data_IF_478142204410
#
_entry.id   IF_478142204410
#
_cell.length_a   1.000
_cell.length_b   1.000
_cell.length_c   1.000
_cell.angle_alpha   90.00
_cell.angle_beta   90.00
_cell.angle_gamma   90.00
#
_symmetry.space_group_name_H-M   'P 1'
#
loop_
_entity.id
_entity.type
_entity.pdbx_description
1 polymer ?
#
# COMPACT_ATOMS: atom_id res chain seq x y z
N UNK A 1 7.51 9.03 4.76
CA UNK A 1 6.17 8.80 5.35
C UNK A 1 5.19 9.08 4.62
N UNK A 2 4.25 8.14 3.89
CA UNK A 2 4.24 8.44 2.50
C UNK A 2 3.31 7.44 1.47
N UNK A 3 2.60 7.12 0.59
CA UNK A 3 1.90 6.19 -0.13
C UNK A 3 3.47 6.07 -1.08
N UNK A 4 3.53 4.53 -1.76
CA UNK A 4 4.36 4.19 -2.55
C UNK A 4 3.44 4.45 -3.73
N UNK A 5 3.41 4.93 -5.54
CA UNK A 5 2.77 4.79 -6.47
C UNK A 5 3.25 3.50 -7.51
N UNK A 6 2.66 3.18 -8.11
CA UNK A 6 3.01 2.87 -9.36
C UNK A 6 2.76 3.73 -10.49
N UNK A 7 4.05 3.85 -11.25
CA UNK A 7 3.94 4.90 -12.40
C UNK A 7 3.32 4.61 -13.53
N UNK A 8 3.22 3.64 -13.85
CA UNK A 8 2.15 3.09 -15.25
C UNK A 8 0.83 3.14 -14.46
N UNK A 9 0.21 2.80 -12.93
CA UNK A 9 -1.10 2.80 -13.17
C UNK A 9 -1.45 3.51 -12.84
N UNK A 10 -0.81 4.97 -11.08
CA UNK A 10 -1.57 5.40 -10.79
C UNK A 10 -1.64 4.68 -9.63
N UNK A 11 -2.03 3.65 -9.25
CA UNK A 11 -2.29 3.25 -7.96
C UNK A 11 -0.80 2.87 -6.94
N UNK A 12 -1.75 2.73 -5.71
CA UNK A 12 -0.98 2.57 -4.58
C UNK A 12 -0.72 1.16 -3.81
N UNK A 13 0.96 1.44 -3.43
CA UNK A 13 1.10 -0.11 -3.01
C UNK A 13 0.29 -0.62 -1.31
N UNK A 14 -0.59 -1.15 -1.33
CA UNK A 14 -1.64 -1.57 -0.15
C UNK A 14 -1.80 -3.38 0.46
N UNK A 15 -1.50 -2.87 1.55
CA UNK A 15 -1.74 -4.07 2.31
C UNK A 15 -3.21 -5.24 2.20
N UNK A 16 -3.21 -6.03 1.40
CA UNK A 16 -4.59 -6.38 1.02
C UNK A 16 -5.43 -7.08 2.19
N UNK A 17 -6.72 -6.20 1.72
CA UNK A 17 -7.53 -5.97 3.30
C UNK A 17 -7.22 -5.74 4.73
N UNK A 18 -6.64 -4.48 4.66
CA UNK A 18 -5.54 -3.88 5.59
C UNK A 18 -5.13 -4.78 7.22
N UNK A 19 -4.83 -6.11 6.11
CA UNK A 19 -4.15 -7.19 7.08
C UNK A 19 -2.78 -6.46 8.08
N UNK A 20 -2.58 -7.78 9.09
CA UNK A 20 -1.47 -6.98 10.10
C UNK A 20 -0.74 -8.24 10.45
N UNK A 21 -1.39 -9.06 9.56
CA UNK A 21 -0.65 -10.65 10.08
C UNK A 21 0.62 -10.44 8.94
N UNK A 22 1.77 -11.11 9.62
CA UNK A 22 3.67 -11.61 8.96
C UNK A 22 2.95 -12.27 7.97
N UNK A 23 3.67 -11.43 6.54
CA UNK A 23 3.16 -12.44 5.05
C UNK A 23 1.98 -11.77 4.86
N UNK A 24 1.43 -11.36 4.99
CA UNK A 24 0.18 -10.05 4.40
C UNK A 24 0.40 -9.77 3.17
N UNK A 25 -0.56 -10.54 1.81
CA UNK A 25 -0.46 -10.05 0.81
C UNK A 25 -0.13 -8.71 0.39
N UNK A 26 0.23 -8.18 -0.84
CA UNK A 26 0.63 -7.08 -1.13
C UNK A 26 0.28 -6.62 -2.85
N UNK A 27 -0.67 -5.56 -3.14
CA UNK A 27 -1.39 -5.33 -4.07
C UNK A 27 -1.37 -3.99 -4.63
N UNK A 28 -1.47 -3.51 -5.67
CA UNK A 28 -1.86 -2.19 -5.95
C UNK A 28 -3.37 -1.96 -6.17
N UNK A 29 -3.97 -1.18 -5.60
CA UNK A 29 -5.23 -0.62 -5.35
C UNK A 29 -5.56 0.95 -5.33
N UNK A 30 -6.70 1.41 -5.93
CA UNK A 30 -6.75 2.57 -5.39
C UNK A 30 -5.97 3.33 -4.16
N UNK A 31 -5.79 4.23 -4.48
CA UNK A 31 -5.08 5.64 -3.53
C UNK A 31 -6.24 5.84 -2.27
N UNK A 32 -6.28 5.49 -1.92
CA UNK A 32 -7.16 6.06 -0.61
C UNK A 32 -6.93 6.67 0.58
N UNK A 33 -5.44 6.75 0.86
CA UNK A 33 -5.09 7.51 1.97
C UNK A 33 -5.03 6.55 3.32
N UNK A 34 -5.48 5.26 3.29
CA UNK A 34 -5.75 4.82 4.28
C UNK A 34 -4.30 3.69 4.81
N UNK A 35 -4.19 3.25 6.22
CA UNK A 35 -2.98 3.62 7.06
C UNK A 35 -1.97 2.51 6.69
N UNK A 36 -3.04 0.73 5.53
CA UNK A 36 -2.38 -0.10 5.02
C UNK A 36 -1.81 0.47 3.65
N UNK A 37 -1.76 1.61 3.01
CA UNK A 37 -1.14 2.33 2.16
C UNK A 37 0.04 3.01 2.62
N UNK A 38 0.34 3.53 3.68
CA UNK A 38 1.48 4.13 4.36
C UNK A 38 2.50 3.40 4.38
N UNK A 39 4.01 4.14 4.05
CA UNK A 39 5.26 3.08 4.12
C UNK A 39 6.48 4.36 4.47
N UNK A 40 7.51 3.56 5.32
CA UNK A 40 8.21 4.71 5.81
C UNK A 40 9.39 4.10 4.67
N UNK A 41 10.49 4.47 4.48
CA UNK A 41 12.16 4.15 3.80
C UNK A 41 12.77 3.89 5.22
N UNK A 42 13.20 2.57 5.24
CA UNK A 42 13.86 1.93 6.35
C UNK A 42 15.52 2.26 6.07
#
# INVERSE_FOLDING_TARGET
NGTVTGVQSGLCLDVTGASTANGALVELWTCNGGSNQQWTLG
#
